data_IF_260805909127
#
_entry.id   IF_260805909127
#
_cell.length_a   1.000
_cell.length_b   1.000
_cell.length_c   1.000
_cell.angle_alpha   90.00
_cell.angle_beta   90.00
_cell.angle_gamma   90.00
#
_symmetry.space_group_name_H-M   'P 1'
#
loop_
_entity.id
_entity.type
_entity.pdbx_description
1 polymer ?
#
# COMPACT_ATOMS: atom_id res chain seq x y z
N UNK A 1 -5.45 -3.12 -6.95
CA UNK A 1 -5.82 -4.67 -7.11
C UNK A 1 -5.86 -6.14 -6.07
N UNK A 2 -4.81 -5.74 -4.95
CA UNK A 2 -5.06 -6.36 -3.41
C UNK A 2 -6.30 -6.59 -2.62
N UNK A 3 -6.76 -5.17 -2.17
CA UNK A 3 -7.80 -4.93 -1.10
C UNK A 3 -8.78 -5.63 -1.78
N UNK A 4 -9.11 -5.45 -3.43
CA UNK A 4 -10.66 -5.45 -3.82
C UNK A 4 -10.68 -7.29 -4.33
N UNK A 5 -10.04 -7.94 -3.90
CA UNK A 5 -9.91 -9.29 -3.68
C UNK A 5 -10.08 -10.13 -2.87
N UNK A 6 -9.53 -9.43 -1.39
CA UNK A 6 -9.47 -9.50 -0.19
C UNK A 6 -11.01 -9.69 0.53
N UNK A 7 -11.52 -8.36 0.09
CA UNK A 7 -12.68 -8.06 0.57
C UNK A 7 -14.03 -8.95 -0.13
N UNK A 8 -13.74 -9.40 -0.90
CA UNK A 8 -14.71 -10.25 -1.47
C UNK A 8 -14.88 -11.53 -1.21
N UNK A 9 -13.62 -12.24 -0.86
CA UNK A 9 -13.49 -13.79 -0.21
C UNK A 9 -13.06 -13.62 1.37
N UNK A 10 -12.79 -13.07 2.02
CA UNK A 10 -12.36 -13.35 3.18
C UNK A 10 -11.18 -14.57 2.99
N UNK A 11 -10.61 -14.36 2.47
CA UNK A 11 -9.44 -15.92 1.97
C UNK A 11 -8.42 -15.89 2.32
N UNK A 12 -7.94 -16.77 3.61
CA UNK A 12 -6.67 -16.94 4.29
C UNK A 12 -5.58 -17.05 3.21
N UNK A 13 -5.87 -17.38 1.98
CA UNK A 13 -4.67 -17.75 1.34
C UNK A 13 -4.13 -16.06 0.94
N UNK A 14 -5.05 -15.25 0.57
CA UNK A 14 -4.51 -13.95 0.68
C UNK A 14 -3.77 -13.12 1.83
N UNK A 15 -3.46 -13.35 2.80
CA UNK A 15 -3.00 -13.14 4.05
C UNK A 15 -1.72 -13.64 3.86
N UNK A 16 -1.66 -15.20 3.51
CA UNK A 16 -0.30 -15.78 2.87
C UNK A 16 0.56 -15.21 1.78
N UNK A 17 -0.11 -14.90 1.15
CA UNK A 17 0.82 -14.28 -0.08
C UNK A 17 1.13 -12.88 0.48
N UNK A 18 0.46 -11.91 0.94
CA UNK A 18 0.91 -10.73 1.48
C UNK A 18 2.21 -10.96 2.23
N UNK A 19 1.98 -11.73 3.13
CA UNK A 19 3.35 -11.66 4.15
C UNK A 19 4.18 -12.78 2.83
N UNK A 20 4.04 -13.27 2.37
CA UNK A 20 5.48 -14.18 1.69
C UNK A 20 5.86 -12.83 1.11
N UNK A 21 4.88 -12.21 0.48
CA UNK A 21 5.59 -11.01 -0.96
C UNK A 21 6.68 -9.90 0.35
N UNK A 22 5.76 -9.73 1.37
CA UNK A 22 6.51 -8.73 2.25
C UNK A 22 7.89 -8.88 2.58
N UNK A 23 8.28 -10.63 3.28
CA UNK A 23 9.24 -11.26 3.53
C UNK A 23 10.28 -11.47 2.42
N UNK A 24 9.58 -11.63 1.19
CA UNK A 24 10.63 -11.50 0.03
C UNK A 24 11.03 -10.09 0.37
N UNK A 25 10.71 -9.35 0.13
CA UNK A 25 10.72 -7.77 0.29
C UNK A 25 11.77 -7.00 1.10
N UNK A 26 11.51 -7.80 2.27
CA UNK A 26 12.56 -7.42 3.49
C UNK A 26 13.35 -8.25 3.10
N UNK A 27 14.11 -9.52 2.78
CA UNK A 27 15.54 -10.24 2.31
C UNK A 27 15.88 -9.14 1.28
N UNK A 28 15.41 -8.35 0.36
CA UNK A 28 15.85 -7.77 -0.82
C UNK A 28 16.10 -6.32 -0.56
N UNK A 29 15.76 -5.82 0.65
CA UNK A 29 15.64 -4.43 1.56
C UNK A 29 17.37 -4.21 1.35
N UNK A 30 18.20 -5.72 1.73
CA UNK A 30 19.44 -6.42 2.26
C UNK A 30 20.20 -5.51 1.25
N UNK A 31 19.53 -5.93 -0.22
CA UNK A 31 20.43 -5.88 -1.38
C UNK A 31 20.07 -4.50 -2.43
N UNK A 32 18.91 -4.01 -1.86
CA UNK A 32 18.48 -2.71 -2.77
C UNK A 32 17.42 -2.01 -1.77
N UNK A 33 17.61 -1.17 -0.78
CA UNK A 33 16.75 -0.39 -0.04
C UNK A 33 15.63 -0.04 -1.07
N UNK A 34 16.27 1.23 -2.17
CA UNK A 34 15.54 2.24 -2.90
C UNK A 34 14.42 1.48 -3.68
N UNK A 35 14.75 0.32 -4.02
CA UNK A 35 14.18 -0.47 -5.17
C UNK A 35 12.51 -1.40 -4.42
N UNK A 36 12.96 -1.43 -3.11
CA UNK A 36 12.11 -2.31 -2.45
C UNK A 36 11.45 -1.80 -1.54
N UNK A 37 11.73 -0.76 -0.78
CA UNK A 37 10.85 0.59 0.02
C UNK A 37 9.41 0.82 -0.26
N UNK A 38 9.42 1.57 -1.50
CA UNK A 38 8.08 1.80 -1.48
C UNK A 38 6.74 0.61 -1.55
N UNK A 39 7.43 -0.41 -2.48
CA UNK A 39 6.56 -1.80 -2.34
C UNK A 39 6.23 -2.19 -0.92
N UNK A 40 7.44 -2.92 -0.18
CA UNK A 40 7.43 -2.99 1.10
C UNK A 40 5.80 -2.09 1.96
N UNK A 41 6.38 -0.69 1.60
CA UNK A 41 5.45 -0.16 2.46
C UNK A 41 3.81 -0.21 2.18
N UNK A 42 3.48 -0.03 0.88
CA UNK A 42 2.52 -0.18 0.24
C UNK A 42 1.39 -1.69 0.70
N UNK A 43 2.42 -2.67 0.22
CA UNK A 43 2.07 -4.09 1.37
C UNK A 43 1.40 -3.56 2.44
N UNK A 44 2.30 -3.23 3.49
CA UNK A 44 1.97 -3.19 4.99
C UNK A 44 0.73 -2.16 4.82
N UNK A 45 0.07 -1.25 3.97
CA UNK A 45 -0.77 -0.52 4.25
C UNK A 45 -1.61 -1.14 3.79
N UNK A 46 -1.94 -2.26 2.44
CA UNK A 46 -3.04 -3.07 2.33
C UNK A 46 -3.12 -3.67 3.34
N UNK A 47 -2.47 -4.55 4.20
CA UNK A 47 -2.49 -4.97 5.35
C UNK A 47 -3.13 -4.43 6.59
N UNK A 48 -2.82 -3.49 6.62
CA UNK A 48 -3.15 -2.52 8.38
C UNK A 48 -4.84 -1.95 7.44
N UNK A 49 -5.20 -1.78 6.33
CA UNK A 49 -6.03 -1.68 5.84
C UNK A 49 -6.96 -2.93 5.82
N UNK A 50 -6.96 -3.83 5.85
CA UNK A 50 -7.37 -4.95 6.07
C UNK A 50 -8.00 -5.30 7.20
N UNK A 51 -6.87 -4.91 8.01
CA UNK A 51 -7.20 -5.27 9.52
C UNK A 51 -7.92 -4.34 10.59
N UNK A 52 -8.30 -2.91 9.90
CA UNK A 52 -8.89 -1.75 9.97
C UNK A 52 -8.08 -0.80 11.09
N UNK A 53 -6.98 -0.84 10.74
CA UNK A 53 -5.30 0.10 11.47
C UNK A 53 -5.68 0.93 10.95
N UNK A 54 -6.51 2.22 10.74
CA UNK A 54 -6.84 3.22 9.39
C UNK A 54 -5.79 4.12 9.62
N UNK A 55 -4.93 4.38 11.12
CA UNK A 55 -3.78 5.47 11.02
C UNK A 55 -2.27 4.99 10.50
N UNK A 56 -2.18 3.51 10.77
CA UNK A 56 -1.17 2.86 10.38
C UNK A 56 -1.50 3.27 8.85
N UNK A 57 -2.45 2.49 8.04
CA UNK A 57 -2.59 2.07 6.86
C UNK A 57 -2.37 3.46 5.99
N UNK A 58 -2.97 4.75 6.82
CA UNK A 58 -2.88 6.09 6.19
C UNK A 58 -1.31 6.40 5.90
N UNK A 59 -0.83 6.44 7.23
CA UNK A 59 0.65 6.97 7.74
C UNK A 59 1.88 5.65 6.78
N UNK A 60 1.26 4.68 6.03
CA UNK A 60 1.40 3.65 5.34
C UNK A 60 1.80 3.91 3.85
N UNK A 61 0.44 4.45 3.70
CA UNK A 61 0.54 4.90 1.75
C UNK A 61 0.92 5.91 1.90
N UNK A 62 1.08 7.14 2.90
CA UNK A 62 1.90 8.41 2.63
C UNK A 62 3.49 7.89 2.07
N UNK A 63 3.88 7.16 3.48
CA UNK A 63 5.54 6.81 3.51
C UNK A 63 5.56 6.29 1.80
N UNK A 64 4.68 5.47 1.24
CA UNK A 64 5.02 4.52 -0.05
C UNK A 64 5.02 5.54 -1.25
N UNK A 65 3.97 6.81 -1.11
CA UNK A 65 3.90 7.47 -1.91
C UNK A 65 5.27 8.44 -2.10
N UNK A 66 5.66 9.48 -0.86
CA UNK A 66 6.81 10.08 -0.93
C UNK A 66 8.18 8.83 -1.41
N UNK A 67 8.39 7.65 -1.12
CA UNK A 67 9.23 6.66 -1.17
C UNK A 67 9.55 6.38 -2.84
N UNK A 68 8.16 6.67 -3.69
CA UNK A 68 8.02 5.91 -5.15
C UNK A 68 8.53 7.12 -5.78
N UNK A 69 7.80 8.82 -4.85
CA UNK A 69 8.14 10.06 -5.82
C UNK A 69 9.96 10.31 -5.74
N UNK A 70 10.11 10.17 -4.33
CA UNK A 70 12.07 10.18 -4.30
C UNK A 70 13.08 9.74 -5.44
N UNK A 71 12.38 8.54 -5.91
CA UNK A 71 13.18 7.41 -6.90
C UNK A 71 12.77 7.60 -8.10
N UNK A 72 11.87 8.45 -8.55
CA UNK A 72 11.13 8.45 -9.91
C UNK A 72 10.51 7.12 -10.43
N UNK A 73 9.76 6.71 -9.75
CA UNK A 73 9.03 5.47 -9.87
C UNK A 73 7.72 5.52 -10.48
N UNK A 74 7.26 6.33 -11.23
CA UNK A 74 6.17 7.07 -11.70
C UNK A 74 5.07 6.08 -11.51
N UNK A 75 5.39 4.77 -11.90
CA UNK A 75 4.17 3.84 -12.22
C UNK A 75 3.93 3.38 -11.03
N UNK A 76 4.76 3.23 -9.76
CA UNK A 76 4.28 3.13 -8.94
C UNK A 76 4.09 3.92 -7.33
N UNK A 77 3.88 5.15 -7.73
CA UNK A 77 4.05 6.41 -7.67
C UNK A 77 2.47 6.23 -7.99
N UNK A 78 2.15 6.53 -9.15
CA UNK A 78 0.42 6.13 -9.63
C UNK A 78 -0.52 4.92 -9.05
N UNK A 79 0.18 3.94 -8.69
CA UNK A 79 -0.27 3.37 -8.25
C UNK A 79 -0.57 3.23 -6.67
N UNK A 80 0.61 3.07 -5.93
CA UNK A 80 0.62 4.11 -4.12
C UNK A 80 -0.67 4.86 -4.48
N UNK A 81 -0.85 5.78 -5.16
CA UNK A 81 -1.62 7.25 -5.26
C UNK A 81 -3.58 6.47 -5.45
N UNK A 82 -3.29 5.96 -6.36
CA UNK A 82 -4.88 5.17 -6.61
C UNK A 82 -5.12 4.72 -5.48
N UNK A 83 -4.33 3.36 -4.96
CA UNK A 83 -4.39 2.42 -3.99
C UNK A 83 -4.54 3.33 -2.48
N UNK A 84 -4.57 4.14 -2.14
CA UNK A 84 -4.46 5.28 -1.19
C UNK A 84 -5.68 5.94 -1.38
N UNK A 85 -6.39 6.45 -2.23
CA UNK A 85 -7.46 7.29 -2.78
C UNK A 85 -8.56 6.13 -2.67
N UNK A 86 -8.67 5.04 -2.96
CA UNK A 86 -9.41 4.15 -2.56
C UNK A 86 -9.57 3.55 -1.01
N UNK A 87 -8.54 3.89 -0.02
CA UNK A 87 -8.53 3.18 1.03
C UNK A 87 -9.51 4.50 1.96
N UNK A 88 -8.96 5.95 1.46
CA UNK A 88 -9.76 6.97 1.91
C UNK A 88 -11.25 7.19 1.84
N UNK A 89 -11.59 6.79 0.45
CA UNK A 89 -12.92 6.66 0.07
C UNK A 89 -13.72 5.82 1.11
N UNK A 90 -13.20 4.60 0.46
CA UNK A 90 -13.92 3.78 1.99
C UNK A 90 -14.03 3.92 3.22
N UNK A 91 -13.08 4.29 3.64
CA UNK A 91 -13.15 4.81 5.38
C UNK A 91 -13.73 6.39 5.52
N UNK A 92 -14.69 6.95 4.36
CA UNK A 92 -15.64 7.95 4.61
C UNK A 92 -14.44 9.47 5.08
N UNK A 93 -13.33 8.79 4.52
CA UNK A 93 -12.38 10.54 5.19
C UNK A 93 -12.07 11.25 3.88
N UNK A 94 -12.33 12.48 4.33
CA UNK A 94 -12.60 13.38 2.98
C UNK A 94 -11.64 13.77 2.70
N UNK A 95 -10.26 13.48 3.04
CA UNK A 95 -8.80 13.70 2.42
C UNK A 95 -9.21 12.78 1.00
N UNK A 96 -9.77 11.66 0.97
CA UNK A 96 -9.67 11.19 -0.45
C UNK A 96 -9.86 12.32 -1.53
N UNK A 97 -10.82 12.86 -1.42
CA UNK A 97 -11.11 14.20 -2.54
C UNK A 97 -10.30 15.20 -2.42
N UNK A 98 -8.69 15.48 -1.75
CA UNK A 98 -8.04 16.50 -1.99
C UNK A 98 -6.82 16.34 -2.36
N UNK A 99 -6.50 15.27 -2.61
CA UNK A 99 -5.20 14.48 -3.03
C UNK A 99 -4.64 13.50 -4.38
N UNK A 100 -6.03 13.19 -4.25
CA UNK A 100 -6.41 11.82 -5.18
C UNK A 100 -6.67 12.22 -6.44
N UNK A 101 -7.40 13.18 -6.36
CA UNK A 101 -8.61 13.50 -7.65
C UNK A 101 -8.01 14.11 -9.12
N UNK A 102 -6.41 14.16 -9.50
CA UNK A 102 -6.34 14.84 -10.55
C UNK A 102 -5.51 13.67 -11.42
#
# INVERSE_FOLDING_TARGET
IFLAMAHKTNDVKWMSKVNKAILKLESFIQACKVNCEHKLLLLQAEKSSFWGQKEIASSKYELAIAAAERNDFIQEHAIAHERAGDFFLRNGDARASQYYGK
#
